data_IF_377963660545
#
_entry.id   IF_377963660545
#
_cell.length_a   1.000
_cell.length_b   1.000
_cell.length_c   1.000
_cell.angle_alpha   90.00
_cell.angle_beta   90.00
_cell.angle_gamma   90.00
#
_symmetry.space_group_name_H-M   'P 1'
#
loop_
_entity.id
_entity.type
_entity.pdbx_description
1 polymer ?
#
# COMPACT_ATOMS: atom_id res chain seq x y z
N UNK A 1 16.95 -6.57 33.22
CA UNK A 1 16.05 -7.47 32.79
C UNK A 1 16.34 -6.37 30.82
N UNK A 2 16.80 -7.44 30.06
CA UNK A 2 17.14 -6.87 28.64
C UNK A 2 15.93 -7.38 28.19
N UNK A 3 14.79 -6.86 27.17
CA UNK A 3 14.30 -7.14 26.30
C UNK A 3 14.65 -7.32 25.25
N UNK A 4 14.82 -8.73 24.96
CA UNK A 4 15.47 -8.96 23.47
C UNK A 4 14.37 -8.48 22.05
N UNK A 5 14.92 -7.59 21.74
CA UNK A 5 14.09 -7.33 20.89
C UNK A 5 13.87 -8.23 19.28
N UNK A 6 13.23 -8.95 19.28
CA UNK A 6 13.16 -9.75 18.23
C UNK A 6 12.34 -9.45 16.78
N UNK A 7 13.40 -9.34 16.11
CA UNK A 7 13.02 -8.47 14.70
C UNK A 7 11.78 -9.71 13.60
N UNK A 8 10.63 -8.80 13.19
CA UNK A 8 9.19 -10.43 13.02
C UNK A 8 9.71 -10.83 11.69
N UNK A 9 11.52 -10.39 10.81
CA UNK A 9 12.16 -11.18 10.02
C UNK A 9 11.35 -10.64 8.83
N UNK A 10 12.19 -11.26 7.69
CA UNK A 10 11.36 -9.97 6.09
C UNK A 10 10.21 -10.80 5.80
N UNK A 11 9.41 -11.90 5.63
CA UNK A 11 8.66 -12.55 5.69
C UNK A 11 7.42 -11.79 6.13
N UNK A 12 6.41 -11.02 6.20
CA UNK A 12 4.76 -10.83 6.85
C UNK A 12 3.77 -11.55 6.58
N UNK A 13 3.75 -12.22 5.54
CA UNK A 13 2.27 -13.61 5.46
C UNK A 13 2.90 -14.05 3.86
N UNK A 14 2.58 -15.75 5.09
CA UNK A 14 2.45 -16.06 3.82
C UNK A 14 1.32 -17.25 3.52
N UNK A 15 0.68 -16.77 1.99
CA UNK A 15 -0.63 -17.36 1.63
C UNK A 15 -0.34 -18.61 0.42
N UNK A 16 -0.64 -19.49 0.26
CA UNK A 16 -1.01 -20.90 -0.50
C UNK A 16 0.56 -21.15 -1.15
N UNK A 17 1.76 -21.02 -0.40
CA UNK A 17 3.26 -20.77 -1.05
C UNK A 17 3.24 -19.42 -1.41
N UNK A 18 3.10 -18.43 -1.15
CA UNK A 18 3.17 -17.17 -1.78
C UNK A 18 3.95 -16.72 -0.62
N UNK A 19 5.02 -16.05 -0.59
CA UNK A 19 5.58 -15.31 0.82
C UNK A 19 5.15 -13.81 0.52
N UNK A 20 4.61 -13.41 1.05
CA UNK A 20 4.56 -11.65 0.87
C UNK A 20 5.29 -11.07 2.40
N UNK A 21 6.66 -10.16 1.70
CA UNK A 21 7.23 -9.74 2.15
C UNK A 21 6.59 -8.22 2.85
N UNK A 22 7.47 -7.31 4.17
CA UNK A 22 6.70 -6.04 4.53
C UNK A 22 7.14 -5.14 3.48
N UNK A 23 8.58 -5.02 2.72
CA UNK A 23 8.26 -3.83 1.52
C UNK A 23 7.07 -3.87 0.74
N UNK A 24 7.03 -4.83 0.41
CA UNK A 24 5.78 -5.17 -0.34
C UNK A 24 3.84 -4.58 0.26
N UNK A 25 4.17 -4.75 1.20
CA UNK A 25 2.95 -3.94 1.62
C UNK A 25 3.19 -2.62 2.14
N UNK A 26 3.85 -2.24 2.36
CA UNK A 26 4.73 -0.95 2.63
C UNK A 26 4.26 -0.24 0.99
N UNK A 27 4.86 -0.73 0.08
CA UNK A 27 4.29 -0.16 -1.63
C UNK A 27 3.50 -0.18 -1.85
N UNK A 28 2.45 -1.26 -1.77
CA UNK A 28 0.94 -1.56 -1.85
C UNK A 28 0.08 -0.23 -1.12
N UNK A 29 0.61 -0.50 0.12
CA UNK A 29 -0.24 0.71 1.00
C UNK A 29 0.08 2.37 0.18
N UNK A 30 1.80 2.55 0.03
CA UNK A 30 1.81 3.90 -0.45
C UNK A 30 1.26 4.12 -1.60
N UNK A 31 1.07 3.06 -2.24
CA UNK A 31 0.15 3.31 -4.01
C UNK A 31 -1.23 3.23 -4.07
N UNK A 32 -1.45 2.64 -2.95
CA UNK A 32 -3.07 3.18 -2.48
C UNK A 32 -3.65 3.97 -1.96
N UNK A 33 -2.86 4.63 -1.25
CA UNK A 33 -2.86 6.02 -0.89
C UNK A 33 -2.60 7.18 -1.60
N UNK A 34 -1.78 6.86 -2.68
CA UNK A 34 -1.50 8.05 -3.41
C UNK A 34 -2.10 7.97 -4.55
N UNK A 35 -3.15 7.03 -4.95
CA UNK A 35 -4.54 6.87 -5.76
C UNK A 35 -5.79 7.17 -4.73
N UNK A 36 -5.72 7.12 -3.66
CA UNK A 36 -7.15 7.78 -2.78
C UNK A 36 -7.22 9.23 -2.49
N UNK A 37 -5.38 9.30 -2.74
CA UNK A 37 -4.96 11.13 -2.41
C UNK A 37 -5.51 11.81 -3.44
N UNK A 38 -5.50 11.53 -4.73
CA UNK A 38 -5.39 11.88 -6.08
C UNK A 38 -6.99 11.46 -6.33
N UNK A 39 -7.59 10.74 -6.09
CA UNK A 39 -8.70 10.74 -6.38
C UNK A 39 -10.05 11.62 -5.81
N UNK A 40 -9.17 12.17 -4.24
CA UNK A 40 -10.00 13.11 -3.41
C UNK A 40 -10.02 14.32 -4.08
N UNK A 41 -8.23 14.27 -4.21
CA UNK A 41 -8.28 16.00 -5.00
C UNK A 41 -8.71 16.28 -6.20
N UNK A 42 -8.88 15.13 -6.93
CA UNK A 42 -9.86 14.82 -8.76
C UNK A 42 -10.80 16.32 -8.30
N UNK A 43 -11.99 15.99 -7.82
CA UNK A 43 -13.32 16.89 -7.55
C UNK A 43 -12.80 18.40 -7.62
N UNK A 44 -11.67 19.20 -7.29
CA UNK A 44 -10.92 20.27 -6.82
C UNK A 44 -10.26 20.93 -8.25
N UNK A 45 -10.31 20.33 -9.46
CA UNK A 45 -9.36 20.38 -10.62
C UNK A 45 -10.54 20.31 -11.99
N UNK A 46 -11.51 19.68 -11.78
CA UNK A 46 -12.86 20.01 -12.64
C UNK A 46 -12.71 18.59 -13.36
N UNK A 47 -11.72 17.53 -13.08
CA UNK A 47 -11.76 16.30 -13.82
C UNK A 47 -13.03 15.49 -13.37
N UNK A 48 -13.77 14.89 -14.04
CA UNK A 48 -14.76 14.09 -13.76
C UNK A 48 -14.03 12.69 -13.36
N UNK A 49 -14.78 12.00 -12.48
CA UNK A 49 -14.30 11.13 -11.95
C UNK A 49 -14.30 9.55 -12.87
N UNK A 50 -14.98 9.91 -13.95
CA UNK A 50 -13.89 8.83 -15.17
C UNK A 50 -12.69 8.57 -15.62
N UNK A 51 -11.88 9.79 -15.49
CA UNK A 51 -10.59 9.85 -15.95
C UNK A 51 -9.69 9.62 -15.68
N UNK A 52 -9.56 8.96 -14.11
CA UNK A 52 -8.63 8.17 -13.14
C UNK A 52 -8.67 6.76 -13.26
N UNK A 53 -9.48 6.38 -13.87
CA UNK A 53 -9.66 5.01 -14.40
C UNK A 53 -9.30 4.32 -15.64
N UNK A 54 -9.01 5.16 -16.97
CA UNK A 54 -9.07 4.99 -18.17
C UNK A 54 -7.67 5.03 -18.72
N UNK A 55 -6.75 4.61 -18.16
CA UNK A 55 -5.40 4.12 -18.25
C UNK A 55 -5.01 3.14 -18.61
#
# INVERSE_FOLDING_TARGET
MEVSVTSPGPIAISIAGFDIRWYGILIAFGALLALFVSYKRAPRYGLSSDDVLDI
#
